data_IF_414762362246
#
_entry.id   IF_414762362246
#
_cell.length_a   1.000
_cell.length_b   1.000
_cell.length_c   1.000
_cell.angle_alpha   90.00
_cell.angle_beta   90.00
_cell.angle_gamma   90.00
#
_symmetry.space_group_name_H-M   'P 1'
#
loop_
_entity.id
_entity.type
_entity.pdbx_description
1 polymer ?
#
# COMPACT_ATOMS: atom_id res chain seq x y z
N UNK A 1 6.69 17.07 13.42
CA UNK A 1 7.31 17.49 11.82
C UNK A 1 6.12 17.64 11.27
N UNK A 2 6.25 17.25 9.95
CA UNK A 2 5.11 17.13 9.00
C UNK A 2 3.87 16.96 9.24
N UNK A 3 2.80 17.53 9.12
CA UNK A 3 1.40 18.07 9.50
C UNK A 3 0.96 18.08 11.16
N UNK A 4 1.94 18.37 11.77
CA UNK A 4 2.31 18.57 12.81
C UNK A 4 2.27 17.38 13.73
N UNK A 5 2.58 15.89 12.72
CA UNK A 5 2.57 14.69 13.58
C UNK A 5 4.12 13.99 14.12
N UNK A 6 4.40 13.42 14.93
CA UNK A 6 5.00 12.22 14.72
C UNK A 6 4.22 10.69 14.79
N UNK A 7 5.41 10.01 14.92
CA UNK A 7 5.20 8.49 14.67
C UNK A 7 5.03 8.25 13.17
N UNK A 8 4.11 7.38 12.95
CA UNK A 8 4.16 6.22 11.30
C UNK A 8 2.58 5.89 11.44
N UNK A 9 2.38 5.16 10.36
CA UNK A 9 0.60 4.58 10.01
C UNK A 9 -0.05 4.83 9.48
N UNK A 10 0.38 6.70 9.40
CA UNK A 10 -0.52 7.16 8.02
C UNK A 10 -0.70 6.16 7.02
N UNK A 11 -1.04 6.33 6.11
CA UNK A 11 -0.70 6.31 4.50
C UNK A 11 0.06 7.68 3.39
N UNK A 12 0.05 9.12 4.14
CA UNK A 12 0.95 9.86 3.96
C UNK A 12 2.29 9.88 3.39
N UNK A 13 2.97 10.00 2.72
CA UNK A 13 4.47 9.90 2.24
C UNK A 13 5.47 9.83 3.03
N UNK A 14 5.08 10.58 4.26
CA UNK A 14 6.37 10.68 5.09
C UNK A 14 6.00 9.20 6.33
N UNK A 15 5.10 8.96 6.38
CA UNK A 15 5.38 7.05 6.84
C UNK A 15 5.09 6.61 5.62
N UNK A 16 4.43 6.48 4.59
CA UNK A 16 4.37 5.24 4.01
C UNK A 16 6.21 5.31 2.99
N UNK A 17 6.51 5.80 2.42
CA UNK A 17 7.76 5.85 1.72
C UNK A 17 8.88 5.84 2.49
N UNK A 18 9.95 4.26 2.26
CA UNK A 18 11.20 4.02 2.92
C UNK A 18 11.59 4.02 2.06
N UNK A 19 13.36 4.72 2.35
CA UNK A 19 14.45 4.74 1.59
C UNK A 19 14.76 3.33 1.73
N UNK A 20 15.68 3.19 0.07
CA UNK A 20 15.44 1.46 -0.54
C UNK A 20 17.15 2.09 -1.03
N UNK A 21 17.63 0.99 -0.88
CA UNK A 21 19.39 1.24 -1.45
C UNK A 21 19.94 -0.04 -1.57
N UNK A 22 19.99 -0.50 -2.73
CA UNK A 22 20.39 -1.79 -3.31
C UNK A 22 21.95 -2.01 -3.67
N UNK A 23 22.95 -2.75 -3.96
CA UNK A 23 24.31 -3.27 -4.17
C UNK A 23 23.78 -4.57 -4.59
N UNK A 24 24.21 -4.89 -6.13
CA UNK A 24 24.43 -6.18 -6.24
C UNK A 24 25.65 -6.43 -7.52
N UNK A 25 26.52 -6.75 -7.12
CA UNK A 25 27.78 -6.69 -8.07
C UNK A 25 27.22 -7.27 -9.35
N UNK A 26 27.52 -7.19 -10.51
CA UNK A 26 27.28 -7.66 -11.72
C UNK A 26 25.35 -7.37 -12.10
N UNK A 27 24.53 -6.68 -11.32
CA UNK A 27 23.55 -6.89 -11.75
C UNK A 27 23.31 -4.94 -11.87
N UNK A 28 23.47 -4.35 -10.47
CA UNK A 28 22.91 -2.95 -10.53
C UNK A 28 24.55 -2.29 -11.23
N UNK A 29 23.96 -1.39 -11.45
CA UNK A 29 24.54 -0.23 -12.41
C UNK A 29 24.75 1.16 -11.17
N UNK A 30 26.42 1.46 -10.72
CA UNK A 30 26.32 1.83 -9.60
C UNK A 30 25.70 3.66 -9.85
N UNK A 31 25.11 4.42 -9.09
CA UNK A 31 24.38 5.78 -9.35
C UNK A 31 23.47 5.69 -9.85
N UNK A 32 22.61 4.24 -10.23
CA UNK A 32 21.14 4.11 -10.95
C UNK A 32 19.79 4.96 -9.72
N UNK A 33 19.36 5.79 -10.08
CA UNK A 33 18.29 5.24 -9.52
C UNK A 33 16.69 5.29 -10.45
N UNK A 34 15.32 4.85 -9.68
CA UNK A 34 14.14 4.78 -10.24
C UNK A 34 13.22 5.12 -9.42
N UNK A 35 12.32 5.33 -10.33
CA UNK A 35 11.00 5.77 -9.56
C UNK A 35 9.73 4.92 -9.89
N UNK A 36 10.16 3.63 -10.09
CA UNK A 36 9.02 2.41 -10.37
C UNK A 36 8.89 1.81 -9.07
N UNK A 37 7.20 1.57 -8.78
CA UNK A 37 6.70 1.59 -7.59
C UNK A 37 7.23 0.36 -6.63
N UNK A 38 7.88 0.17 -5.47
CA UNK A 38 8.32 -1.27 -5.17
C UNK A 38 7.75 -1.47 -4.00
N UNK A 39 7.30 -2.86 -3.56
CA UNK A 39 7.30 -3.40 -2.41
C UNK A 39 8.36 -3.92 -1.33
N UNK A 40 7.59 -4.18 0.05
CA UNK A 40 8.56 -5.31 0.50
C UNK A 40 8.05 -6.42 0.28
N UNK A 41 6.91 -6.62 -0.37
CA UNK A 41 6.92 -7.82 -0.85
C UNK A 41 7.52 -8.35 -2.00
N UNK A 42 8.24 -7.64 -2.42
CA UNK A 42 9.17 -7.96 -3.69
C UNK A 42 10.85 -8.22 -3.05
N UNK A 43 10.50 -7.94 -2.21
CA UNK A 43 12.15 -8.62 -1.33
C UNK A 43 12.50 -10.10 -1.08
N UNK A 44 11.26 -11.04 -0.78
CA UNK A 44 11.62 -12.56 -0.98
C UNK A 44 11.81 -13.02 -2.14
N UNK A 45 11.05 -12.61 -3.43
CA UNK A 45 11.25 -13.06 -4.96
C UNK A 45 12.52 -12.49 -5.54
N UNK A 46 12.93 -11.39 -5.10
CA UNK A 46 14.36 -11.04 -5.15
C UNK A 46 15.47 -11.79 -4.74
N UNK A 47 15.10 -12.32 -3.85
CA UNK A 47 15.67 -12.92 -3.02
C UNK A 47 16.44 -14.60 -3.24
N UNK A 48 15.08 -15.30 -3.61
CA UNK A 48 14.52 -16.16 -4.46
C UNK A 48 15.32 -16.11 -6.01
N UNK A 49 15.21 -15.12 -6.82
CA UNK A 49 15.67 -15.42 -7.56
C UNK A 49 17.30 -15.15 -7.92
N UNK A 50 17.94 -14.37 -6.74
CA UNK A 50 19.54 -14.26 -6.63
C UNK A 50 20.06 -15.40 -6.00
N UNK A 51 19.40 -16.58 -5.75
CA UNK A 51 19.95 -18.05 -4.87
C UNK A 51 19.36 -18.79 -6.16
N UNK A 52 19.00 -18.26 -7.10
CA UNK A 52 18.81 -19.68 -8.04
C UNK A 52 17.54 -20.45 -7.66
N UNK A 53 16.81 -20.04 -7.08
CA UNK A 53 15.54 -20.90 -6.43
C UNK A 53 14.38 -20.20 -7.20
N UNK A 54 13.30 -21.37 -7.35
CA UNK A 54 11.85 -21.27 -7.78
C UNK A 54 11.26 -20.10 -7.04
N UNK A 55 10.35 -19.47 -7.48
CA UNK A 55 9.39 -18.43 -6.69
C UNK A 55 7.91 -19.40 -6.53
N UNK A 56 7.51 -19.28 -5.46
CA UNK A 56 6.27 -20.12 -5.63
C UNK A 56 5.07 -18.91 -5.98
N UNK A 57 3.85 -19.77 -6.54
CA UNK A 57 2.81 -19.26 -6.86
C UNK A 57 2.26 -18.07 -6.53
N UNK A 58 2.24 -18.59 -4.82
CA UNK A 58 1.08 -17.96 -4.13
C UNK A 58 1.75 -16.83 -3.69
N UNK A 59 2.95 -16.15 -3.89
CA UNK A 59 3.62 -15.00 -3.70
C UNK A 59 3.01 -13.64 -4.22
N UNK A 60 3.00 -12.61 -3.59
CA UNK A 60 2.50 -11.35 -3.99
C UNK A 60 3.27 -10.36 -4.46
N UNK A 61 4.77 -10.15 -4.11
CA UNK A 61 5.83 -9.53 -5.03
C UNK A 61 6.08 -9.55 -6.40
N UNK A 62 7.18 -9.39 -6.92
CA UNK A 62 7.63 -9.45 -7.76
C UNK A 62 9.18 -8.55 -7.68
N UNK A 63 10.24 -10.24 -8.41
CA UNK A 63 11.32 -9.71 -8.50
C UNK A 63 11.85 -8.19 -9.25
N UNK A 64 12.67 -7.90 -8.11
CA UNK A 64 13.57 -6.41 -8.39
C UNK A 64 15.01 -6.59 -9.28
N UNK A 65 14.82 -7.86 -10.00
CA UNK A 65 16.22 -8.28 -10.95
C UNK A 65 16.27 -7.55 -11.94
N UNK A 66 15.13 -7.48 -12.87
CA UNK A 66 15.34 -6.65 -13.58
C UNK A 66 14.92 -5.52 -13.66
N UNK A 67 14.14 -4.85 -12.62
CA UNK A 67 14.91 -3.27 -12.06
C UNK A 67 16.24 -2.99 -11.94
N UNK A 68 16.94 -4.01 -11.07
CA UNK A 68 18.27 -3.63 -10.67
C UNK A 68 19.32 -3.43 -11.69
N UNK A 69 18.76 -4.34 -12.89
CA UNK A 69 19.59 -4.63 -14.29
C UNK A 69 18.92 -3.17 -15.09
N UNK A 70 18.30 -1.95 -14.50
CA UNK A 70 17.89 -1.04 -15.60
C UNK A 70 17.39 -1.41 -16.71
N UNK A 71 16.12 -2.25 -16.53
CA UNK A 71 14.55 -2.45 -17.15
C UNK A 71 13.88 -2.56 -16.40
N UNK A 72 12.62 -1.90 -17.20
CA UNK A 72 11.29 -1.34 -16.71
C UNK A 72 10.59 -2.13 -17.31
N UNK A 73 10.11 -3.65 -16.62
CA UNK A 73 9.00 -4.34 -17.85
C UNK A 73 7.85 -3.56 -17.89
N UNK A 74 7.07 -4.43 -19.40
CA UNK A 74 5.93 -3.27 -19.31
C UNK A 74 4.65 -3.85 -18.48
N UNK A 75 4.73 -4.90 -17.92
CA UNK A 75 3.57 -5.12 -16.72
C UNK A 75 3.82 -4.71 -15.44
N UNK A 76 5.28 -4.28 -15.32
CA UNK A 76 5.48 -3.49 -13.98
C UNK A 76 4.29 -2.49 -13.75
N UNK A 77 4.17 -2.85 -12.21
CA UNK A 77 3.04 -2.34 -11.15
C UNK A 77 3.08 -0.43 -11.23
N UNK A 78 2.11 -0.63 -11.56
CA UNK A 78 1.31 0.81 -11.35
C UNK A 78 0.58 1.49 -10.21
N UNK A 79 0.33 1.08 -9.38
CA UNK A 79 -0.34 1.37 -8.35
C UNK A 79 0.73 -0.16 -7.11
N UNK A 80 0.20 0.96 -6.04
CA UNK A 80 0.63 0.32 -4.83
C UNK A 80 -0.74 0.21 -3.61
N UNK A 81 -0.78 -1.10 -2.95
CA UNK A 81 -2.08 -1.66 -2.02
C UNK A 81 -1.36 -1.09 -0.60
N UNK A 82 -2.17 -0.22 0.46
CA UNK A 82 -2.06 -0.34 1.27
C UNK A 82 -2.62 -0.66 2.61
N UNK A 83 -2.92 -0.93 3.62
CA UNK A 83 -3.91 -1.13 4.99
C UNK A 83 -3.37 -1.30 6.05
N UNK A 84 -3.93 -0.49 6.97
CA UNK A 84 -3.68 -0.19 8.05
C UNK A 84 -5.14 -0.78 9.00
N UNK A 85 -4.21 -1.53 10.28
CA UNK A 85 -5.38 -2.33 11.08
C UNK A 85 -5.55 -1.59 12.54
N UNK A 86 -4.21 -1.29 12.88
CA UNK A 86 -3.63 -1.00 14.26
C UNK A 86 -4.87 0.15 15.31
N UNK A 87 -6.17 -0.34 15.11
CA UNK A 87 -7.23 0.68 16.16
C UNK A 87 -8.34 0.03 16.50
N UNK A 88 -9.01 0.09 18.20
CA UNK A 88 -8.12 1.32 19.07
C UNK A 88 -6.67 0.76 19.04
N UNK A 89 -5.52 2.08 19.10
CA UNK A 89 -4.18 1.53 19.46
C UNK A 89 -3.52 2.87 19.36
N UNK A 90 -2.32 2.40 20.16
CA UNK A 90 -1.46 4.01 19.97
C UNK A 90 -1.57 4.76 19.08
N UNK A 91 -1.37 6.17 19.58
CA UNK A 91 -1.66 7.42 18.53
C UNK A 91 -2.60 7.31 18.00
N UNK A 92 -3.50 6.60 18.13
CA UNK A 92 -5.20 6.54 17.65
C UNK A 92 -5.18 6.51 16.41
N UNK A 93 -4.76 6.72 15.74
CA UNK A 93 -4.63 6.34 14.22
C UNK A 93 -5.77 5.45 13.34
N UNK A 94 -6.92 6.27 12.54
CA UNK A 94 -7.74 4.93 12.35
C UNK A 94 -7.40 4.31 10.95
N UNK A 95 -8.38 3.27 11.31
CA UNK A 95 -8.08 1.80 10.07
C UNK A 95 -8.68 2.64 9.19
N UNK A 96 -7.39 2.42 7.64
CA UNK A 96 -7.53 2.79 6.78
C UNK A 96 -6.75 1.59 5.69
N UNK A 97 -7.57 1.82 4.36
CA UNK A 97 -6.82 1.19 3.15
C UNK A 97 -6.52 2.31 2.01
N UNK A 98 -5.99 1.75 0.85
CA UNK A 98 -5.82 2.96 -0.21
C UNK A 98 -5.40 1.95 -1.24
N UNK A 99 -5.16 2.89 -2.36
CA UNK A 99 -4.09 2.72 -3.62
C UNK A 99 -3.65 4.05 -3.95
N UNK A 100 -2.30 3.78 -4.37
CA UNK A 100 -1.25 5.18 -4.64
C UNK A 100 -0.66 4.32 -5.50
N UNK A 101 -0.54 5.58 -6.56
CA UNK A 101 -0.05 5.50 -7.69
C UNK A 101 1.46 6.68 -7.83
N UNK A 102 1.68 7.02 -9.50
CA UNK A 102 2.61 7.89 -9.38
C UNK A 102 2.37 9.40 -8.89
N UNK A 103 1.19 10.05 -9.10
CA UNK A 103 -0.30 10.75 -9.36
C UNK A 103 -1.03 10.88 -8.12
N UNK A 104 -1.90 10.02 -7.69
CA UNK A 104 -2.43 10.21 -7.16
C UNK A 104 -2.94 9.18 -5.78
N UNK A 105 -3.21 9.36 -4.54
CA UNK A 105 -3.56 8.70 -3.61
C UNK A 105 -5.50 8.53 -3.39
N UNK A 106 -5.60 6.88 -3.45
CA UNK A 106 -6.81 7.29 -2.85
C UNK A 106 -7.19 6.63 -1.83
N UNK A 107 -8.08 6.87 -0.63
CA UNK A 107 -7.68 5.79 0.73
C UNK A 107 -9.20 6.63 1.49
N UNK A 108 -9.99 5.24 2.08
CA UNK A 108 -11.06 5.10 3.73
C UNK A 108 -11.02 4.82 4.30
N UNK A 109 -11.11 5.71 5.21
CA UNK A 109 -11.52 5.59 6.67
C UNK A 109 -12.44 4.55 6.94
N UNK A 110 -13.01 3.37 7.57
CA UNK A 110 -13.92 2.52 7.18
C UNK A 110 -14.51 1.97 8.50
N UNK A 111 -14.14 3.27 9.90
CA UNK A 111 -14.59 3.03 10.79
C UNK A 111 -16.38 3.23 11.20
N UNK A 112 -17.43 2.75 11.74
CA UNK A 112 -18.14 3.86 11.71
C UNK A 112 -18.61 5.20 12.37
N UNK A 113 -18.00 5.49 12.52
CA UNK A 113 -17.31 6.75 13.39
C UNK A 113 -16.56 8.15 12.78
N UNK A 114 -15.80 7.13 11.96
CA UNK A 114 -14.79 8.22 10.31
C UNK A 114 -14.94 7.09 9.23
N UNK A 115 -15.71 7.63 8.62
CA UNK A 115 -16.49 6.57 7.52
C UNK A 115 -16.46 7.72 6.07
N UNK A 116 -15.13 8.12 5.49
CA UNK A 116 -15.15 8.61 4.63
C UNK A 116 -13.79 8.42 3.15
N UNK A 117 -13.93 8.96 2.57
CA UNK A 117 -12.78 8.45 1.40
C UNK A 117 -11.93 10.20 1.21
N UNK A 118 -10.77 9.91 0.98
CA UNK A 118 -9.94 10.95 1.03
C UNK A 118 -8.91 10.43 -1.31
N UNK A 119 -8.83 11.51 -2.10
CA UNK A 119 -8.11 11.83 -2.69
C UNK A 119 -7.22 13.00 -2.80
N UNK A 120 -5.92 12.51 -2.41
CA UNK A 120 -5.12 13.76 -3.05
C UNK A 120 -4.15 13.15 -4.32
N UNK A 121 -4.17 14.66 -5.18
CA UNK A 121 -3.19 14.92 -6.47
C UNK A 121 -2.16 15.27 -6.24
N UNK A 122 -0.86 14.24 -5.68
CA UNK A 122 0.30 14.58 -5.58
C UNK A 122 1.02 15.67 -6.06
N UNK A 123 0.96 15.43 -7.69
CA UNK A 123 1.59 16.90 -8.53
C UNK A 123 0.81 18.05 -7.75
N UNK A 124 -0.27 18.15 -7.78
CA UNK A 124 -0.63 19.99 -7.08
C UNK A 124 -0.49 19.74 -5.95
N UNK A 125 -0.38 18.91 -4.98
CA UNK A 125 -0.34 18.92 -3.70
C UNK A 125 0.37 18.12 -2.88
N UNK A 126 1.64 18.73 -3.20
CA UNK A 126 2.76 17.74 -2.48
C UNK A 126 3.19 17.50 -1.41
N UNK A 127 2.09 18.08 -0.62
CA UNK A 127 2.31 17.87 1.22
C UNK A 127 0.77 17.44 1.59
N UNK A 128 0.26 16.87 0.28
CA UNK A 128 -0.52 16.14 0.83
C UNK A 128 -1.76 16.44 1.89
N UNK A 129 -2.56 17.68 1.91
CA UNK A 129 -2.89 18.84 2.83
C UNK A 129 -4.62 18.53 2.29
N UNK A 130 -4.93 18.51 0.67
CA UNK A 130 -6.03 18.64 0.27
C UNK A 130 -6.68 17.65 -0.14
N UNK A 131 -7.73 17.46 0.54
CA UNK A 131 -9.21 16.14 0.13
C UNK A 131 -9.64 16.77 -1.74
N UNK A 132 -8.93 16.39 -2.24
CA UNK A 132 -9.88 16.49 -3.57
C UNK A 132 -11.15 15.44 -3.86
N UNK A 133 -11.37 14.45 -3.02
CA UNK A 133 -12.88 13.48 -3.52
C UNK A 133 -13.95 14.30 -3.80
N UNK A 134 -14.56 15.29 -3.90
CA UNK A 134 -15.40 15.85 -4.07
C UNK A 134 -15.59 16.82 -5.05
N UNK A 135 -14.58 17.00 -5.74
CA UNK A 135 -14.62 17.96 -6.95
C UNK A 135 -14.47 17.33 -8.32
N UNK A 136 -15.70 17.82 -9.10
CA UNK A 136 -15.87 17.34 -10.01
C UNK A 136 -14.70 16.78 -11.02
N UNK A 137 -13.56 17.90 -11.12
CA UNK A 137 -12.73 17.51 -12.21
C UNK A 137 -11.85 15.94 -11.69
N UNK A 138 -12.08 15.65 -10.51
CA UNK A 138 -11.29 14.20 -10.56
C UNK A 138 -12.16 13.39 -10.35
N UNK A 139 -13.43 13.26 -11.06
CA UNK A 139 -14.44 12.27 -11.20
C UNK A 139 -13.65 11.21 -11.87
N UNK A 140 -13.05 10.88 -13.00
CA UNK A 140 -12.25 10.18 -13.62
C UNK A 140 -11.04 9.15 -12.87
N UNK A 141 -10.27 10.25 -12.39
CA UNK A 141 -9.57 10.04 -11.53
C UNK A 141 -9.99 9.02 -10.25
N UNK A 142 -10.90 9.31 -9.59
CA UNK A 142 -11.91 8.44 -8.57
C UNK A 142 -12.13 7.30 -9.12
N UNK A 143 -12.96 7.15 -10.38
CA UNK A 143 -13.65 5.79 -11.11
C UNK A 143 -12.51 5.08 -11.07
N UNK A 144 -11.30 5.43 -11.91
CA UNK A 144 -10.13 4.82 -12.39
C UNK A 144 -9.26 4.19 -10.95
N UNK A 145 -8.89 5.32 -9.82
CA UNK A 145 -9.00 4.63 -8.79
C UNK A 145 -9.36 3.80 -8.10
N UNK A 146 -10.73 4.19 -7.92
CA UNK A 146 -11.77 2.72 -7.34
C UNK A 146 -11.75 1.67 -7.80
N UNK A 147 -11.84 1.60 -8.89
CA UNK A 147 -11.62 0.12 -10.22
C UNK A 147 -10.26 0.24 -9.55
N UNK A 148 -8.90 0.55 -9.59
CA UNK A 148 -7.66 -0.51 -9.08
C UNK A 148 -7.58 -0.88 -7.56
N UNK A 149 -8.29 -0.27 -7.18
CA UNK A 149 -8.59 -0.81 -5.35
C UNK A 149 -9.28 -1.92 -5.65
N UNK A 150 -9.94 -2.00 -6.33
CA UNK A 150 -10.71 -3.47 -6.67
C UNK A 150 -10.20 -4.25 -6.78
N UNK A 151 -9.42 -3.86 -7.92
CA UNK A 151 -8.50 -4.96 -8.51
C UNK A 151 -7.44 -5.23 -7.77
N UNK A 152 -6.68 -4.41 -7.01
CA UNK A 152 -6.02 -5.06 -5.86
C UNK A 152 -6.55 -5.75 -4.23
N UNK A 153 -8.12 -5.67 -4.26
CA UNK A 153 -8.15 -6.07 -3.23
C UNK A 153 -8.43 -7.27 -3.67
N UNK A 154 -8.81 -8.07 -5.08
CA UNK A 154 -8.49 -9.16 -5.29
C UNK A 154 -7.54 -9.99 -6.05
N UNK A 155 -6.73 -9.23 -6.26
CA UNK A 155 -5.39 -10.04 -6.50
C UNK A 155 -4.65 -10.56 -5.07
N UNK A 156 -4.47 -9.64 -4.33
CA UNK A 156 -3.94 -9.66 -2.88
C UNK A 156 -4.89 -10.16 -1.98
N UNK A 157 -6.22 -10.83 -2.41
CA UNK A 157 -6.82 -11.96 -1.96
C UNK A 157 -7.69 -11.27 0.09
N UNK A 158 -7.32 -10.10 -0.88
CA UNK A 158 -7.77 -8.84 0.79
C UNK A 158 -8.81 -9.26 1.59
N UNK A 159 -8.78 -10.03 3.01
CA UNK A 159 -10.17 -10.57 3.54
C UNK A 159 -10.93 -9.47 3.78
N UNK A 160 -12.60 -9.85 3.05
CA UNK A 160 -13.60 -8.87 3.54
C UNK A 160 -13.65 -8.28 4.65
N UNK A 161 -13.40 -9.16 5.75
CA UNK A 161 -13.54 -9.03 7.13
C UNK A 161 -12.49 -8.79 7.82
N UNK A 162 -12.01 -7.98 8.34
CA UNK A 162 -10.60 -7.60 8.70
C UNK A 162 -10.37 -9.06 10.08
N UNK A 163 -9.41 -9.50 10.20
CA UNK A 163 -8.85 -10.30 10.95
C UNK A 163 -8.78 -9.47 12.15
N UNK A 164 -9.11 -10.63 13.51
CA UNK A 164 -9.26 -10.43 14.38
C UNK A 164 -7.64 -9.88 15.03
N UNK A 165 -7.57 -8.78 15.72
CA UNK A 165 -6.50 -8.05 16.38
C UNK A 165 -5.94 -9.68 16.91
N UNK A 166 -4.18 -9.96 17.09
CA UNK A 166 -3.63 -11.02 17.96
C UNK A 166 -3.83 -11.01 19.46
N UNK A 167 -4.63 -11.87 20.00
CA UNK A 167 -4.65 -11.57 21.36
C UNK A 167 -6.42 -11.50 21.66
N UNK A 168 -7.08 -10.88 20.41
CA UNK A 168 -8.82 -11.05 20.68
C UNK A 168 -9.16 -12.34 20.49
N UNK A 169 -9.57 -13.29 21.13
CA UNK A 169 -10.20 -14.24 20.94
C UNK A 169 -11.75 -14.05 20.88
N UNK A 170 -11.78 -14.41 19.67
CA UNK A 170 -13.34 -14.57 19.60
C UNK A 170 -14.54 -14.65 20.45
N UNK A 171 -15.05 -13.86 21.14
CA UNK A 171 -16.56 -14.17 22.42
C UNK A 171 -16.83 -15.51 21.28
N UNK A 172 -17.06 -16.18 20.94
CA UNK A 172 -18.52 -16.91 20.62
C UNK A 172 -19.72 -17.02 21.64
N UNK A 173 -20.49 -16.48 20.73
CA UNK A 173 -21.91 -16.34 21.73
C UNK A 173 -22.37 -17.81 21.59
N UNK A 174 -22.12 -18.21 22.86
CA UNK A 174 -23.23 -19.77 22.94
C UNK A 174 -24.16 -18.85 23.60
N UNK A 175 -25.13 -19.41 22.50
CA UNK A 175 -26.62 -19.71 22.63
C UNK A 175 -26.71 -21.28 23.45
N UNK A 176 -27.19 -21.62 24.67
CA UNK A 176 -27.82 -22.44 24.87
C UNK A 176 -28.75 -21.89 26.30
N UNK A 177 -29.67 -21.86 25.98
CA UNK A 177 -31.27 -22.40 26.43
C UNK A 177 -30.99 -22.94 27.65
N UNK A 178 -31.86 -21.96 28.39
CA UNK A 178 -32.74 -22.58 29.94
C UNK A 178 -34.23 -22.04 29.68
#
# INVERSE_FOLDING_TARGET
>A
GEHGWFDKRWIYEESLTTPCIVRWPGVTQPGTTSDAIVSILDFPETFLEAAGQSVPSDMHGSSLGPLLAGQLPDDWRKSFYYHYYEFPGAHSVRKHYGVVTDRYKLFHFYEPDMNYWTLIDRKQDTHEMKNVYDQPKYAEAQKELHGELDRLRKELKVPLVDPPRRGQKKKQKGKQKS
#
